data_IF_708003706658
#
_entry.id   IF_708003706658
#
_cell.length_a   1.000
_cell.length_b   1.000
_cell.length_c   1.000
_cell.angle_alpha   90.00
_cell.angle_beta   90.00
_cell.angle_gamma   90.00
#
_symmetry.space_group_name_H-M   'P 1'
#
loop_
_entity.id
_entity.type
_entity.pdbx_description
1 polymer ?
#
# COMPACT_ATOMS: atom_id res chain seq x y z
N UNK A 1 15.82 -11.15 36.24
CA UNK A 1 16.47 -10.10 34.50
C UNK A 1 15.42 -10.70 33.92
N UNK A 2 13.68 -9.73 33.45
CA UNK A 2 12.72 -10.45 32.86
C UNK A 2 13.53 -10.01 31.09
N UNK A 3 13.14 -11.41 29.87
CA UNK A 3 13.53 -11.52 28.74
C UNK A 3 12.15 -10.10 28.27
N UNK A 4 13.08 -9.39 27.36
CA UNK A 4 11.87 -8.52 26.60
C UNK A 4 10.55 -9.96 25.46
N UNK A 5 10.01 -9.85 25.67
CA UNK A 5 8.40 -10.35 24.93
C UNK A 5 9.14 -10.19 23.55
N UNK A 6 9.29 -10.99 22.91
CA UNK A 6 9.12 -11.35 21.46
C UNK A 6 8.41 -9.95 20.32
N UNK A 7 7.10 -9.88 20.78
CA UNK A 7 6.23 -9.01 20.50
C UNK A 7 6.94 -7.29 19.95
N UNK A 8 7.80 -7.11 20.89
CA UNK A 8 8.46 -5.65 20.89
C UNK A 8 9.16 -5.02 19.57
N UNK A 9 9.57 -6.18 19.30
CA UNK A 9 10.20 -6.12 17.68
C UNK A 9 9.67 -5.57 16.19
N UNK A 10 8.57 -5.91 16.63
CA UNK A 10 7.38 -5.82 15.47
C UNK A 10 6.36 -4.46 15.66
N UNK A 11 6.60 -3.39 16.36
CA UNK A 11 6.04 -2.31 16.29
C UNK A 11 6.52 -1.26 15.87
N UNK A 12 7.79 -1.31 15.41
CA UNK A 12 8.91 -0.01 15.15
C UNK A 12 9.01 0.16 13.30
N UNK A 13 7.91 -0.43 12.96
CA UNK A 13 7.61 -0.15 11.14
C UNK A 13 6.20 0.50 10.81
N UNK A 14 5.03 0.64 11.73
CA UNK A 14 4.28 0.80 11.24
C UNK A 14 3.55 2.08 12.33
N UNK A 15 3.39 2.56 13.19
CA UNK A 15 3.37 3.71 14.10
C UNK A 15 3.62 5.42 13.67
N UNK A 16 4.66 4.97 12.14
CA UNK A 16 5.44 6.36 11.63
C UNK A 16 4.61 6.40 10.72
N UNK A 17 3.77 5.30 9.47
CA UNK A 17 3.25 5.84 8.11
C UNK A 17 1.69 5.31 8.37
N UNK A 18 1.23 4.35 8.95
CA UNK A 18 -0.42 4.18 9.21
C UNK A 18 -0.35 3.92 10.71
N UNK A 19 -1.34 4.97 11.34
CA UNK A 19 -1.34 4.83 12.98
C UNK A 19 -2.75 3.98 13.19
N UNK A 20 -3.36 2.90 13.65
CA UNK A 20 -4.02 2.42 13.13
C UNK A 20 -4.87 2.67 14.80
N UNK A 21 -4.29 3.36 15.54
CA UNK A 21 -4.94 3.34 16.88
C UNK A 21 -5.39 4.67 17.37
N UNK A 22 -5.33 5.79 16.52
CA UNK A 22 -5.34 7.15 16.93
C UNK A 22 -6.49 7.86 16.14
N UNK A 23 -6.68 7.56 15.42
CA UNK A 23 -8.18 8.22 14.48
C UNK A 23 -9.52 7.60 14.46
N UNK A 24 -10.14 7.99 14.49
CA UNK A 24 -11.62 7.86 14.90
C UNK A 24 -12.13 6.62 13.54
N UNK A 25 -12.71 6.24 13.20
CA UNK A 25 -13.53 5.12 12.03
C UNK A 25 -13.91 6.63 11.26
N UNK A 26 -13.85 6.20 9.87
CA UNK A 26 -14.41 7.15 8.71
C UNK A 26 -16.07 7.68 8.99
N UNK A 27 -16.53 8.49 8.76
CA UNK A 27 -18.04 8.54 9.04
C UNK A 27 -18.78 7.92 8.00
N UNK A 28 -19.95 7.34 7.65
CA UNK A 28 -20.45 6.24 6.61
C UNK A 28 -20.64 7.19 5.28
N UNK A 29 -20.48 8.29 4.99
CA UNK A 29 -21.00 9.09 4.05
C UNK A 29 -19.35 9.64 3.90
N UNK A 30 -18.64 9.80 4.65
CA UNK A 30 -16.68 10.26 3.82
C UNK A 30 -16.01 8.74 3.58
N UNK A 31 -16.75 7.67 3.94
CA UNK A 31 -16.35 6.23 3.28
C UNK A 31 -16.71 6.03 2.00
N UNK A 32 -18.16 6.42 1.66
CA UNK A 32 -18.46 5.75 0.82
C UNK A 32 -17.54 7.08 -0.56
N UNK A 33 -17.47 8.40 -0.30
CA UNK A 33 -16.95 9.43 -0.67
C UNK A 33 -14.94 8.91 -1.28
N UNK A 34 -14.65 8.55 0.01
CA UNK A 34 -12.97 7.62 -0.01
C UNK A 34 -13.28 7.11 -1.31
N UNK A 35 -14.34 6.11 -1.06
CA UNK A 35 -13.80 4.95 -1.94
C UNK A 35 -14.24 5.14 -3.37
N UNK A 36 -15.28 6.20 -3.52
CA UNK A 36 -15.34 6.53 -5.10
C UNK A 36 -14.51 7.33 -5.47
N UNK A 37 -13.47 7.98 -4.52
CA UNK A 37 -12.81 8.98 -5.29
C UNK A 37 -11.21 7.77 -5.37
N UNK A 38 -11.08 6.74 -4.53
CA UNK A 38 -10.00 5.96 -4.61
C UNK A 38 -9.91 5.47 -5.48
N UNK A 39 -11.30 4.62 -6.06
CA UNK A 39 -11.24 3.93 -7.04
C UNK A 39 -11.79 4.88 -8.91
N UNK A 40 -11.75 6.37 -8.91
CA UNK A 40 -11.43 7.32 -9.59
C UNK A 40 -10.12 7.36 -10.02
N UNK A 41 -9.03 7.31 -9.25
CA UNK A 41 -7.61 7.51 -9.16
C UNK A 41 -7.16 6.26 -9.50
N UNK A 42 -7.64 5.12 -9.61
CA UNK A 42 -6.53 3.86 -9.49
C UNK A 42 -7.11 3.58 -10.76
N UNK A 43 -8.08 3.42 -11.03
CA UNK A 43 -8.52 2.96 -12.68
C UNK A 43 -7.99 3.77 -13.59
N UNK A 44 -8.39 5.07 -13.51
CA UNK A 44 -7.58 6.32 -14.32
C UNK A 44 -6.50 5.66 -14.34
N UNK A 45 -5.42 5.78 -13.60
CA UNK A 45 -4.25 5.20 -13.63
C UNK A 45 -3.70 3.98 -14.24
N UNK A 46 -4.67 2.81 -13.68
CA UNK A 46 -4.48 1.69 -14.39
C UNK A 46 -5.08 1.43 -15.88
N UNK A 47 -5.81 1.89 -15.95
CA UNK A 47 -6.08 2.17 -18.16
C UNK A 47 -4.61 3.17 -18.70
N UNK A 48 -4.13 3.64 -17.82
CA UNK A 48 -3.41 4.54 -18.58
C UNK A 48 -2.06 3.99 -18.38
N UNK A 49 -1.97 3.37 -17.57
CA UNK A 49 -0.73 2.19 -17.33
C UNK A 49 -0.68 1.06 -18.33
N UNK A 50 -1.82 0.41 -18.58
CA UNK A 50 -1.89 -0.41 -19.69
C UNK A 50 -2.02 -0.24 -21.10
N UNK A 51 -1.92 1.17 -21.13
CA UNK A 51 -2.21 1.97 -22.78
C UNK A 51 -0.76 2.80 -23.24
N UNK A 52 0.18 2.98 -22.47
CA UNK A 52 1.64 2.99 -21.96
C UNK A 52 2.03 1.33 -22.38
N UNK A 53 1.71 0.32 -22.16
CA UNK A 53 2.61 -0.60 -22.22
C UNK A 53 3.11 -0.98 -23.61
N UNK A 54 3.97 -0.34 -24.43
CA UNK A 54 5.01 -0.44 -25.14
C UNK A 54 6.33 -0.23 -24.74
N UNK A 55 7.08 -1.25 -24.11
CA UNK A 55 8.51 -1.49 -24.05
C UNK A 55 8.98 -1.32 -22.24
N UNK A 56 9.31 -2.08 -21.41
CA UNK A 56 10.64 -2.31 -20.41
C UNK A 56 10.01 -1.96 -19.45
N UNK A 57 10.07 -2.90 -18.49
CA UNK A 57 10.51 -3.01 -17.25
C UNK A 57 9.42 -2.90 -16.13
N UNK A 58 8.17 -2.71 -16.08
CA UNK A 58 7.20 -3.46 -15.00
C UNK A 58 7.25 -4.14 -14.42
N UNK A 59 7.94 -4.80 -13.32
CA UNK A 59 7.79 -6.37 -12.85
C UNK A 59 6.23 -6.78 -12.36
N UNK A 60 5.22 -6.06 -12.12
CA UNK A 60 4.29 -6.13 -11.78
C UNK A 60 3.06 -4.81 -12.24
N UNK A 61 1.55 -5.14 -12.34
CA UNK A 61 0.41 -4.01 -12.11
C UNK A 61 0.56 -3.64 -10.23
N UNK A 62 1.22 -2.14 -10.60
CA UNK A 62 1.15 -1.47 -9.27
C UNK A 62 -0.33 -1.02 -9.20
N UNK A 63 -0.73 -0.18 -9.50
CA UNK A 63 -2.44 0.22 -9.70
C UNK A 63 -3.16 -0.93 -8.97
N UNK A 64 -2.72 -2.54 -9.52
CA UNK A 64 -3.81 -3.47 -9.08
C UNK A 64 -3.33 -3.86 -7.81
N UNK A 65 -2.16 -3.58 -7.41
CA UNK A 65 -1.46 -4.11 -5.73
C UNK A 65 -2.31 -3.50 -5.13
N UNK A 66 -1.81 -1.74 -5.15
CA UNK A 66 -2.70 -0.73 -4.28
C UNK A 66 -4.40 -1.04 -4.38
N UNK A 67 -5.26 -1.62 -5.54
CA UNK A 67 -6.82 -1.84 -5.31
C UNK A 67 -6.99 -3.00 -4.52
N UNK A 68 -6.07 -4.07 -4.95
CA UNK A 68 -6.28 -5.07 -3.90
C UNK A 68 -5.73 -5.25 -2.85
N UNK A 69 -4.99 -4.46 -2.19
CA UNK A 69 -4.32 -4.26 -1.00
C UNK A 69 -5.95 -3.75 0.14
N UNK A 70 -6.72 -2.79 -0.46
CA UNK A 70 -7.68 -2.35 0.02
C UNK A 70 -8.87 -3.43 -0.25
N UNK A 71 -9.04 -4.01 -1.24
CA UNK A 71 -10.11 -5.00 -1.30
C UNK A 71 -10.52 -6.07 -0.44
N UNK A 72 -9.10 -6.41 0.06
CA UNK A 72 -8.48 -7.99 0.65
C UNK A 72 -8.46 -7.38 2.17
N UNK A 73 -8.51 -6.12 2.38
CA UNK A 73 -8.32 -5.52 3.84
C UNK A 73 -9.46 -6.45 4.54
N UNK A 74 -9.22 -7.22 5.93
CA UNK A 74 -9.85 -7.97 6.31
C UNK A 74 -11.07 -7.28 7.48
N UNK A 75 -11.13 -5.96 7.27
CA UNK A 75 -12.17 -5.07 8.21
C UNK A 75 -12.07 -3.59 7.64
N UNK A 76 -13.25 -3.46 7.74
CA UNK A 76 -13.68 -2.07 7.38
C UNK A 76 -12.95 -1.15 8.18
N UNK A 77 -12.50 -1.19 9.54
CA UNK A 77 -11.89 -0.21 10.22
C UNK A 77 -10.01 -0.37 9.17
N UNK A 78 -9.86 -1.32 8.35
CA UNK A 78 -8.30 -1.64 8.18
C UNK A 78 -8.43 -0.92 6.86
N UNK A 79 -9.72 -1.10 6.19
CA UNK A 79 -9.59 -0.36 4.72
C UNK A 79 -10.29 1.03 5.24
N UNK A 80 -10.89 1.36 6.10
CA UNK A 80 -10.39 2.94 6.68
C UNK A 80 -8.94 3.82 6.64
N UNK A 81 -8.57 2.90 7.66
CA UNK A 81 -6.91 3.15 7.93
C UNK A 81 -6.31 3.04 6.37
N UNK A 82 -6.48 2.49 5.26
CA UNK A 82 -5.54 2.13 4.15
C UNK A 82 -6.23 3.32 3.06
N UNK A 83 -7.39 4.02 2.81
CA UNK A 83 -7.90 4.45 2.69
C UNK A 83 -7.39 5.93 3.15
N UNK A 84 -7.26 6.45 4.55
CA UNK A 84 -6.23 7.27 5.06
C UNK A 84 -5.20 7.69 4.45
N UNK A 85 -4.48 6.89 4.96
CA UNK A 85 -2.67 6.28 4.38
C UNK A 85 -2.72 6.45 2.70
N UNK A 86 -3.78 6.44 2.12
CA UNK A 86 -3.90 6.47 0.76
C UNK A 86 -3.51 7.85 0.49
N UNK A 87 -4.77 8.35 0.88
CA UNK A 87 -5.03 9.57 0.44
C UNK A 87 -3.58 11.21 0.88
N UNK A 88 -3.45 10.49 2.37
CA UNK A 88 -2.33 11.15 2.72
C UNK A 88 -1.18 11.19 1.85
N UNK A 89 -0.85 10.40 1.55
CA UNK A 89 0.46 9.80 0.32
C UNK A 89 0.03 10.42 -1.07
N UNK A 90 -0.74 10.82 -1.15
CA UNK A 90 -1.09 11.80 -2.32
C UNK A 90 -1.36 13.06 -2.05
N UNK A 91 -1.16 13.56 -0.98
CA UNK A 91 -1.56 15.04 -0.17
C UNK A 91 -3.35 15.35 -0.48
N UNK A 92 -3.82 14.02 -0.65
CA UNK A 92 -5.48 14.95 -1.32
C UNK A 92 -6.19 14.77 0.03
N UNK A 93 -7.21 15.46 0.10
CA UNK A 93 -8.39 15.18 0.89
C UNK A 93 -9.04 14.04 0.79
N UNK A 94 -9.76 13.19 1.80
CA UNK A 94 -10.26 12.28 1.95
C UNK A 94 -11.48 12.71 0.80
N UNK A 95 -12.44 13.45 1.33
CA UNK A 95 -13.62 14.12 0.81
C UNK A 95 -13.47 15.02 0.11
N UNK A 96 -14.34 15.08 -0.88
CA UNK A 96 -14.60 16.79 -1.97
C UNK A 96 -14.65 16.03 -3.07
N UNK A 97 -14.35 17.05 -4.03
CA UNK A 97 -14.54 16.99 -5.49
C UNK A 97 -13.20 16.01 -6.04
N UNK A 98 -13.66 15.23 -6.94
CA UNK A 98 -12.69 14.21 -8.05
C UNK A 98 -11.68 14.78 -8.45
N UNK A 99 -10.44 14.31 -8.58
CA UNK A 99 -9.52 15.00 -8.90
C UNK A 99 -9.44 15.24 -10.88
N UNK A 100 -9.26 15.95 -11.29
CA UNK A 100 -9.11 16.40 -12.52
C UNK A 100 -8.29 16.21 -13.27
N UNK A 101 -8.65 15.16 -14.03
CA UNK A 101 -7.07 14.36 -14.82
C UNK A 101 -7.01 15.23 -16.44
N UNK A 102 -7.82 16.42 -16.65
CA UNK A 102 -7.24 17.62 -17.70
C UNK A 102 -6.04 18.22 -17.12
N UNK A 103 -5.58 18.56 -16.05
CA UNK A 103 -4.33 19.05 -15.51
C UNK A 103 -3.49 17.77 -16.17
N UNK A 104 -2.63 18.09 -16.80
CA UNK A 104 -1.09 16.87 -17.10
C UNK A 104 -0.17 16.86 -16.52
N UNK A 105 0.25 18.08 -15.53
CA UNK A 105 1.32 17.57 -14.87
C UNK A 105 0.63 17.39 -13.33
N UNK A 106 -0.42 17.72 -12.68
CA UNK A 106 -1.08 16.54 -11.81
C UNK A 106 -1.68 15.53 -11.98
N UNK A 107 -2.02 14.74 -12.91
CA UNK A 107 -2.08 13.58 -13.71
C UNK A 107 -0.65 12.83 -13.43
N UNK A 108 0.34 13.75 -14.07
CA UNK A 108 1.49 12.53 -13.76
C UNK A 108 2.28 12.87 -12.80
N UNK A 109 2.26 13.72 -12.24
CA UNK A 109 2.36 13.78 -10.10
C UNK A 109 1.93 12.71 -9.43
N UNK A 110 0.52 12.76 -10.06
CA UNK A 110 -0.35 11.63 -9.20
C UNK A 110 -0.09 9.96 -9.52
N UNK A 111 0.28 10.13 -10.66
CA UNK A 111 0.61 8.73 -11.30
C UNK A 111 1.60 8.53 -10.79
N UNK A 112 2.65 9.13 -10.71
CA UNK A 112 4.30 8.87 -10.19
C UNK A 112 4.02 8.72 -8.92
N UNK A 113 3.57 9.28 -7.85
CA UNK A 113 3.32 8.74 -6.45
C UNK A 113 2.47 7.82 -6.45
N UNK A 114 1.45 7.33 -7.19
CA UNK A 114 0.94 6.58 -6.83
C UNK A 114 1.30 5.03 -6.91
N UNK A 115 2.67 4.91 -7.69
CA UNK A 115 3.92 3.73 -8.40
C UNK A 115 4.33 3.66 -6.83
N UNK A 116 4.97 5.08 -6.84
CA UNK A 116 5.59 5.42 -5.49
C UNK A 116 5.17 4.54 -4.15
N UNK A 117 4.02 4.89 -4.10
CA UNK A 117 3.32 4.14 -3.06
C UNK A 117 3.02 2.82 -3.32
N UNK A 118 2.69 2.20 -4.51
CA UNK A 118 2.87 0.51 -4.56
C UNK A 118 3.71 -0.08 -4.60
N UNK A 119 5.16 0.63 -4.55
CA UNK A 119 6.65 0.35 -4.62
C UNK A 119 6.31 0.06 -2.79
N UNK A 120 6.05 1.28 -2.38
CA UNK A 120 6.39 1.22 -0.83
C UNK A 120 5.62 0.32 -0.06
N UNK A 121 4.43 -0.06 -0.27
CA UNK A 121 3.53 -1.30 0.07
C UNK A 121 4.23 -2.77 -0.63
N UNK A 122 4.70 -2.75 -1.46
CA UNK A 122 5.65 -3.96 -1.94
C UNK A 122 7.08 -4.03 -0.67
N UNK A 123 7.98 -2.46 -0.57
CA UNK A 123 8.90 -2.98 0.16
C UNK A 123 8.95 -3.24 1.18
N UNK A 124 7.74 -2.56 2.08
CA UNK A 124 7.45 -2.69 3.58
C UNK A 124 6.37 -3.82 4.18
N UNK A 125 5.46 -4.37 3.46
CA UNK A 125 4.70 -5.24 3.70
C UNK A 125 4.75 -6.62 3.14
N UNK A 126 4.92 -6.95 2.20
CA UNK A 126 4.87 -8.00 0.98
C UNK A 126 6.25 -8.53 1.65
N UNK A 127 7.42 -7.83 1.21
CA UNK A 127 8.88 -8.65 0.14
C UNK A 127 9.33 -8.97 2.10
N UNK A 128 8.82 -8.41 3.07
CA UNK A 128 9.41 -8.94 4.59
C UNK A 128 8.65 -9.60 4.95
N UNK A 129 7.37 -10.29 4.46
CA UNK A 129 6.61 -11.58 4.74
C UNK A 129 6.92 -12.82 3.84
N UNK A 130 7.39 -12.57 2.94
CA UNK A 130 7.94 -13.63 1.77
C UNK A 130 9.46 -13.82 2.21
N UNK A 131 10.15 -13.16 2.87
CA UNK A 131 11.85 -13.46 3.83
C UNK A 131 11.90 -14.16 4.60
N UNK A 132 10.08 -14.17 5.46
CA UNK A 132 9.92 -14.63 6.58
C UNK A 132 9.79 -15.58 6.70
N UNK A 133 9.27 -16.26 5.80
CA UNK A 133 8.98 -17.87 5.31
C UNK A 133 9.91 -18.84 5.73
N UNK A 134 10.02 -19.67 7.06
CA UNK A 134 11.51 -20.58 7.53
C UNK A 134 11.56 -21.50 6.57
N UNK A 135 10.76 -21.60 4.98
CA UNK A 135 11.00 -22.84 4.49
C UNK A 135 11.69 -22.28 2.88
N UNK A 136 12.40 -20.98 3.10
CA UNK A 136 13.48 -20.49 2.43
C UNK A 136 14.27 -20.13 2.86
N UNK A 137 14.88 -20.05 4.12
CA UNK A 137 16.81 -20.30 4.54
C UNK A 137 16.80 -21.57 3.58
N UNK A 138 18.13 -21.12 2.83
CA UNK A 138 19.40 -22.52 2.59
C UNK A 138 20.09 -22.76 4.15
N UNK A 139 19.21 -24.34 4.21
CA UNK A 139 19.84 -25.12 5.20
C UNK A 139 21.01 -24.94 5.14
N UNK A 140 21.51 -24.44 5.81
CA UNK A 140 23.41 -24.22 6.01
C UNK A 140 23.36 -25.87 6.57
N UNK A 141 23.60 -26.90 5.76
CA UNK A 141 24.48 -28.18 6.09
C UNK A 141 25.86 -27.93 5.76
N UNK A 142 26.41 -27.15 6.58
CA UNK A 142 27.87 -27.11 6.89
C UNK A 142 28.25 -28.63 7.30
N UNK A 143 29.32 -29.48 6.68
CA UNK A 143 30.04 -30.15 7.49
C UNK A 143 29.85 -31.29 8.88
N UNK A 144 30.32 -32.26 8.32
CA UNK A 144 30.72 -33.53 9.08
C UNK A 144 31.49 -34.59 7.99
N UNK A 145 32.46 -34.67 7.99
CA UNK A 145 33.84 -35.39 7.73
C UNK A 145 33.31 -36.74 8.01
N UNK A 146 33.68 -38.27 7.12
CA UNK A 146 34.78 -39.04 7.62
C UNK A 146 34.50 -40.19 6.38
#
# INVERSE_FOLDING_TARGET
MANPSPHHRHQASLDGVIDFSTEPSLGALERVEARRRFYHIVNHVEEKNRSSSGSGSNPYNRPALVRLTYEYALSEESQDHFLRAFFRSMALSVTGENVDFGDKDLEGELRSTLLSFADYLLDNFFLPCLYRNPFNSPTSADVSSQ
#
